data_IF_853530901332
#
_entry.id   IF_853530901332
#
_cell.length_a   1.000
_cell.length_b   1.000
_cell.length_c   1.000
_cell.angle_alpha   90.00
_cell.angle_beta   90.00
_cell.angle_gamma   90.00
#
_symmetry.space_group_name_H-M   'P 1'
#
loop_
_entity.id
_entity.type
_entity.pdbx_description
1 polymer ?
#
# COMPACT_ATOMS: atom_id res chain seq x y z
N UNK A 1 15.91 -30.65 -6.29
CA UNK A 1 16.67 -30.62 -7.01
C UNK A 1 16.19 -30.54 -8.64
N UNK A 2 15.97 -29.28 -9.58
CA UNK A 2 15.92 -28.74 -10.56
C UNK A 2 16.02 -29.96 -11.77
N UNK A 3 15.58 -31.22 -12.24
CA UNK A 3 16.10 -32.64 -12.56
C UNK A 3 15.96 -32.14 -14.72
N UNK A 4 15.86 -30.74 -14.75
CA UNK A 4 16.19 -30.43 -16.27
C UNK A 4 16.33 -29.13 -16.13
N UNK A 5 17.10 -28.87 -17.41
CA UNK A 5 17.76 -27.64 -17.57
C UNK A 5 17.10 -26.61 -17.69
N UNK A 6 15.31 -26.27 -18.31
CA UNK A 6 14.25 -25.55 -18.31
C UNK A 6 13.79 -25.26 -16.73
N UNK A 7 13.88 -26.08 -15.82
CA UNK A 7 13.21 -26.16 -14.25
C UNK A 7 14.45 -25.40 -13.40
N UNK A 8 16.01 -26.10 -13.65
CA UNK A 8 16.73 -24.57 -13.06
C UNK A 8 16.98 -23.45 -13.83
N UNK A 9 16.55 -23.02 -14.80
CA UNK A 9 16.49 -22.02 -15.00
C UNK A 9 15.01 -21.28 -14.13
N UNK A 10 13.66 -21.67 -14.06
CA UNK A 10 12.48 -21.23 -13.69
C UNK A 10 13.33 -21.25 -12.20
N UNK A 11 13.75 -22.15 -11.59
CA UNK A 11 14.01 -21.15 -10.06
C UNK A 11 14.69 -20.22 -10.17
N UNK A 12 15.93 -19.77 -10.86
CA UNK A 12 16.91 -18.55 -10.84
C UNK A 12 15.51 -17.51 -11.08
N UNK A 13 14.78 -17.59 -12.08
CA UNK A 13 14.39 -16.80 -12.54
C UNK A 13 12.87 -16.28 -11.38
N UNK A 14 12.33 -17.12 -10.82
CA UNK A 14 11.55 -16.67 -9.65
C UNK A 14 12.42 -16.64 -8.45
N UNK A 15 13.46 -16.40 -8.17
CA UNK A 15 14.06 -15.91 -7.06
C UNK A 15 14.66 -14.42 -7.66
N UNK A 16 14.53 -14.20 -8.32
CA UNK A 16 14.86 -13.09 -8.74
C UNK A 16 13.36 -12.11 -8.67
N UNK A 17 12.73 -12.65 -9.34
CA UNK A 17 11.11 -12.04 -9.49
C UNK A 17 10.40 -12.10 -7.82
N UNK A 18 10.94 -12.95 -7.25
CA UNK A 18 10.41 -13.13 -5.65
C UNK A 18 11.33 -11.97 -5.11
N UNK A 19 12.45 -11.52 -5.08
CA UNK A 19 13.24 -10.11 -4.50
C UNK A 19 12.63 -9.03 -4.77
N UNK A 20 12.27 -9.21 -6.18
CA UNK A 20 11.70 -7.49 -6.90
C UNK A 20 10.66 -7.36 -6.00
N UNK A 21 9.32 -8.36 -6.19
CA UNK A 21 8.27 -8.42 -5.75
C UNK A 21 8.27 -8.01 -3.80
N UNK A 22 9.08 -9.01 -3.30
CA UNK A 22 9.03 -8.65 -2.22
C UNK A 22 9.29 -6.99 -1.86
N UNK A 23 10.16 -6.42 -2.44
CA UNK A 23 10.12 -4.83 -2.20
C UNK A 23 9.27 -4.07 -2.35
N UNK A 24 8.52 -4.65 -3.61
CA UNK A 24 7.34 -3.50 -3.84
C UNK A 24 5.91 -3.72 -2.75
N UNK A 25 6.30 -5.10 -2.35
CA UNK A 25 5.26 -5.53 -1.47
C UNK A 25 5.18 -4.76 -0.19
N UNK A 26 6.43 -5.00 0.44
CA UNK A 26 7.21 -3.95 2.19
C UNK A 26 6.90 -2.83 1.73
N UNK A 27 7.14 -1.75 0.73
CA UNK A 27 6.74 -0.55 0.71
C UNK A 27 5.46 0.05 0.81
N UNK A 28 4.76 -0.95 -0.13
CA UNK A 28 3.20 -0.71 -0.06
C UNK A 28 2.82 -1.08 1.50
N UNK A 29 2.86 -2.01 2.16
CA UNK A 29 2.69 -2.16 3.53
C UNK A 29 2.92 -0.90 4.42
N UNK A 30 4.35 -0.94 3.92
CA UNK A 30 5.03 0.20 5.20
C UNK A 30 4.16 1.69 4.70
N UNK A 31 3.88 1.95 3.61
CA UNK A 31 3.32 3.33 3.34
C UNK A 31 1.59 3.35 4.26
N UNK A 32 0.92 2.45 3.82
CA UNK A 32 -0.24 1.76 4.55
C UNK A 32 -0.44 1.67 5.55
N UNK A 33 0.16 1.15 6.50
CA UNK A 33 1.07 1.23 8.26
C UNK A 33 1.05 2.67 8.39
N UNK A 34 1.79 3.25 7.84
CA UNK A 34 1.80 4.93 7.75
C UNK A 34 0.85 5.29 8.03
N UNK A 35 -0.17 5.14 7.15
CA UNK A 35 -1.23 5.92 7.30
C UNK A 35 -2.08 5.98 8.95
N UNK A 36 -2.48 4.46 8.69
CA UNK A 36 -3.14 3.80 9.88
C UNK A 36 -2.74 4.16 10.89
N UNK A 37 -1.34 4.56 11.67
CA UNK A 37 -0.88 5.20 12.56
C UNK A 37 -0.49 6.59 12.96
N UNK A 38 -0.59 7.28 11.76
CA UNK A 38 -0.90 8.77 11.31
C UNK A 38 -2.34 9.09 11.90
N UNK A 39 -3.42 8.33 11.49
CA UNK A 39 -4.76 8.06 12.10
C UNK A 39 -4.69 7.84 13.26
N UNK A 40 -4.24 7.00 13.81
CA UNK A 40 -4.15 6.36 15.32
C UNK A 40 -3.65 7.09 16.40
N UNK A 41 -2.65 7.90 15.49
CA UNK A 41 -1.75 9.22 16.86
C UNK A 41 -2.57 10.53 16.66
N UNK A 42 -3.88 10.77 15.91
CA UNK A 42 -4.68 11.58 15.94
C UNK A 42 -3.87 12.80 15.51
N UNK A 43 -3.28 12.51 14.12
CA UNK A 43 -2.34 13.85 13.45
C UNK A 43 -3.54 14.69 12.78
N UNK A 44 -2.42 16.14 12.43
CA UNK A 44 -3.42 16.83 11.81
C UNK A 44 -3.77 16.21 10.06
N UNK A 45 -4.81 16.80 9.49
CA UNK A 45 -5.79 16.61 8.48
C UNK A 45 -4.70 16.61 7.02
N UNK A 46 -3.84 17.47 7.02
CA UNK A 46 -2.87 17.86 6.00
C UNK A 46 -1.58 16.46 6.13
N UNK A 47 -1.19 16.11 7.60
CA UNK A 47 0.08 14.87 7.09
C UNK A 47 -0.97 13.89 6.66
N UNK A 48 -1.87 13.32 7.38
CA UNK A 48 -2.61 12.22 7.02
C UNK A 48 -2.92 12.54 5.33
N UNK A 49 -3.61 13.38 5.08
CA UNK A 49 -3.65 13.66 3.23
C UNK A 49 -2.35 13.51 2.20
N UNK A 50 -1.29 13.69 2.98
CA UNK A 50 0.01 13.74 2.62
C UNK A 50 0.76 12.20 2.63
N UNK A 51 0.44 11.65 3.44
CA UNK A 51 0.85 10.41 3.79
C UNK A 51 0.04 9.40 2.71
N UNK A 52 -1.38 9.65 2.82
CA UNK A 52 -2.40 8.97 1.73
C UNK A 52 -1.87 9.15 0.36
N UNK A 53 -1.47 10.01 -0.28
CA UNK A 53 -1.35 10.47 -1.15
C UNK A 53 -0.14 9.12 -1.89
N UNK A 54 1.25 9.24 -0.93
CA UNK A 54 2.05 8.69 -0.86
C UNK A 54 1.99 7.05 -1.06
N UNK A 55 0.71 6.82 0.01
CA UNK A 55 0.31 5.47 -0.31
C UNK A 55 -0.25 5.11 -1.48
N UNK A 56 -1.19 5.81 -1.87
CA UNK A 56 -1.68 5.50 -3.15
C UNK A 56 -1.28 5.43 -4.37
N UNK A 57 -0.30 6.03 -4.30
CA UNK A 57 0.90 6.01 -5.30
C UNK A 57 1.81 4.95 -4.94
N UNK A 58 2.61 4.51 -3.90
CA UNK A 58 2.69 2.95 -3.79
C UNK A 58 1.85 1.98 -3.95
N UNK A 59 0.56 2.07 -3.93
CA UNK A 59 -0.06 0.77 -4.14
C UNK A 59 0.16 0.56 -5.47
N UNK A 60 -0.47 2.08 -6.66
CA UNK A 60 -0.83 1.53 -7.92
C UNK A 60 0.44 1.62 -8.89
N UNK A 61 2.03 1.71 -7.88
CA UNK A 61 3.48 1.73 -8.95
C UNK A 61 3.43 -0.61 -8.23
N UNK A 62 3.08 -1.09 -7.50
CA UNK A 62 2.94 -2.36 -6.87
C UNK A 62 2.04 -3.05 -7.51
N UNK A 63 1.30 -2.56 -8.58
CA UNK A 63 0.20 -2.85 -9.29
C UNK A 63 0.84 -3.02 -10.73
N UNK A 64 1.21 -2.06 -10.79
CA UNK A 64 1.76 -1.71 -12.71
C UNK A 64 2.84 -2.53 -12.68
N UNK A 65 3.96 -3.15 -11.63
CA UNK A 65 4.68 -3.71 -11.82
C UNK A 65 4.54 -5.49 -11.65
N UNK A 66 2.60 -5.54 -11.66
CA UNK A 66 3.09 -6.75 -11.59
C UNK A 66 3.16 -8.10 -9.96
N UNK A 67 3.28 -6.71 -8.91
CA UNK A 67 3.35 -7.37 -7.77
C UNK A 67 2.77 -7.73 -7.21
N UNK A 68 1.15 -6.74 -7.38
CA UNK A 68 -0.16 -7.08 -6.55
C UNK A 68 -1.38 -7.26 -8.09
N UNK A 69 -2.55 -7.61 -8.10
CA UNK A 69 -3.10 -7.74 -8.72
C UNK A 69 -3.65 -6.19 -9.04
N UNK A 70 -4.62 -5.74 -10.58
CA UNK A 70 -5.49 -4.47 -10.39
C UNK A 70 -6.49 -4.39 -9.32
N UNK A 71 -7.34 -5.90 -9.05
CA UNK A 71 -8.22 -5.84 -7.94
C UNK A 71 -8.03 -5.69 -6.45
N UNK A 72 -6.86 -6.44 -6.19
CA UNK A 72 -6.25 -6.30 -5.13
C UNK A 72 -5.09 -4.41 -4.80
N UNK A 73 -5.09 -3.95 -6.08
CA UNK A 73 -4.63 -2.49 -5.97
C UNK A 73 -6.41 -1.80 -5.52
N UNK A 74 -7.29 -1.93 -6.40
CA UNK A 74 -8.56 -1.14 -6.11
C UNK A 74 -8.79 -1.53 -4.47
N UNK A 75 -9.26 -2.71 -4.44
CA UNK A 75 -9.66 -2.44 -2.61
C UNK A 75 -8.84 -2.01 -1.65
N UNK A 76 -7.81 -2.21 -1.82
CA UNK A 76 -6.49 -1.48 -0.89
C UNK A 76 -6.87 -0.38 -0.81
N UNK A 77 -6.96 0.65 -1.89
CA UNK A 77 -7.20 2.00 -2.41
C UNK A 77 -8.40 2.59 -1.57
N UNK A 78 -9.57 1.52 -2.30
CA UNK A 78 -10.72 1.83 -1.30
C UNK A 78 -11.08 1.64 -0.10
N UNK A 79 -10.47 1.01 0.63
CA UNK A 79 -10.89 0.62 2.30
C UNK A 79 -9.66 1.73 3.08
N UNK A 80 -8.66 2.34 2.35
CA UNK A 80 -7.59 3.19 3.04
C UNK A 80 -8.29 4.61 2.76
N UNK A 81 -8.95 4.68 1.63
CA UNK A 81 -9.57 5.87 1.63
C UNK A 81 -11.18 6.12 2.66
N UNK A 82 -11.79 5.05 2.67
CA UNK A 82 -12.96 5.28 2.96
C UNK A 82 -12.52 5.56 5.30
N UNK A 83 -11.04 4.88 5.50
CA UNK A 83 -10.74 5.24 6.62
C UNK A 83 -10.51 6.55 6.61
N UNK A 84 -9.36 6.72 5.81
CA UNK A 84 -9.37 8.28 5.94
C UNK A 84 -10.47 9.74 5.92
N UNK A 85 -11.10 9.30 4.92
CA UNK A 85 -12.49 10.27 4.64
C UNK A 85 -13.40 9.97 6.40
N UNK A 86 -13.45 9.32 7.11
CA UNK A 86 -14.15 8.76 7.90
C UNK A 86 -13.33 9.86 9.31
N UNK A 87 -12.03 9.66 9.22
CA UNK A 87 -10.78 10.72 10.28
C UNK A 87 -11.59 11.93 10.23
N UNK A 88 -11.00 12.27 8.61
CA UNK A 88 -11.65 13.96 8.20
C UNK A 88 -12.86 14.65 8.52
N UNK A 89 -13.82 13.31 8.67
CA UNK A 89 -15.22 13.90 9.02
C UNK A 89 -15.33 14.16 10.33
N UNK A 90 -14.36 13.35 10.95
CA UNK A 90 -14.55 13.53 12.46
C UNK A 90 -13.92 15.05 13.04
N UNK A 91 -12.63 15.03 12.55
CA UNK A 91 -11.86 16.15 12.38
C UNK A 91 -12.66 17.40 12.21
N UNK A 92 -13.46 17.64 11.71
CA UNK A 92 -14.50 18.91 10.75
C UNK A 92 -15.81 18.47 11.85
N UNK A 93 -16.67 17.56 12.06
CA UNK A 93 -17.79 17.76 13.35
C UNK A 93 -16.53 18.53 14.23
N UNK A 94 -15.19 18.07 14.31
CA UNK A 94 -15.12 18.60 16.13
C UNK A 94 -14.74 20.36 15.82
N UNK A 95 -14.64 20.73 14.53
CA UNK A 95 -14.10 22.28 14.55
C UNK A 95 -15.93 22.90 14.66
N UNK A 96 -16.74 22.23 14.02
CA UNK A 96 -18.16 22.94 14.19
C UNK A 96 -18.95 22.78 15.07
N UNK A 97 -18.23 22.14 16.18
CA UNK A 97 -19.09 22.51 17.52
C UNK A 97 -18.50 23.55 18.83
N UNK A 98 -17.44 24.61 18.24
CA UNK A 98 -16.47 25.66 18.43
C UNK A 98 -17.42 26.83 18.48
#
# INVERSE_FOLDING_TARGET
MPNTKSAAKRVRVSEKRRIINKAYKTSMKNKIKAVLKAIAEKKNAEEVQQLFIKAQSAIDKAARRGAIHKNQASRRKSRLAAKVKAYLAQLQSSEASK
#
